data_IF_209367340824
#
_entry.id   IF_209367340824
#
_cell.length_a   1.000
_cell.length_b   1.000
_cell.length_c   1.000
_cell.angle_alpha   90.00
_cell.angle_beta   90.00
_cell.angle_gamma   90.00
#
_symmetry.space_group_name_H-M   'P 1'
#
loop_
_entity.id
_entity.type
_entity.pdbx_description
1 polymer ?
#
# COMPACT_ATOMS: atom_id res chain seq x y z
N UNK A 1 -7.47 -20.80 13.53
CA UNK A 1 -6.33 -20.56 12.41
C UNK A 1 -5.10 -21.39 13.14
N UNK A 2 -4.41 -22.40 13.53
CA UNK A 2 -3.11 -22.63 13.97
C UNK A 2 -2.76 -23.58 13.32
N UNK A 3 -1.68 -22.89 12.35
CA UNK A 3 -0.85 -23.00 10.96
C UNK A 3 0.71 -23.70 11.95
N UNK A 4 1.06 -24.79 11.71
CA UNK A 4 2.15 -25.21 12.03
C UNK A 4 3.63 -24.19 11.75
N UNK A 5 4.42 -23.97 13.31
CA UNK A 5 5.68 -22.79 12.74
C UNK A 5 6.33 -23.28 11.39
N UNK A 6 6.78 -24.36 11.08
CA UNK A 6 7.06 -25.19 9.46
C UNK A 6 6.70 -24.40 8.77
N UNK A 7 5.38 -24.26 8.52
CA UNK A 7 4.34 -23.91 7.28
C UNK A 7 4.50 -22.41 7.53
N UNK A 8 4.80 -21.69 8.46
CA UNK A 8 4.39 -19.96 8.99
C UNK A 8 5.96 -19.75 8.92
N UNK A 9 7.29 -20.39 8.91
CA UNK A 9 8.02 -19.96 8.17
C UNK A 9 8.74 -20.63 7.04
N UNK A 10 8.15 -21.24 6.04
CA UNK A 10 8.05 -21.60 5.09
C UNK A 10 8.21 -20.48 3.88
N UNK A 11 9.28 -20.51 3.19
CA UNK A 11 10.13 -19.04 2.71
C UNK A 11 8.75 -18.72 1.80
N UNK A 12 7.86 -19.79 0.61
CA UNK A 12 6.54 -19.02 -0.17
C UNK A 12 5.56 -18.41 0.84
N UNK A 13 5.17 -19.00 2.02
CA UNK A 13 4.13 -18.59 3.06
C UNK A 13 4.59 -17.05 3.58
N UNK A 14 6.18 -17.04 3.92
CA UNK A 14 6.71 -15.68 4.41
C UNK A 14 6.33 -14.77 2.78
N UNK A 15 6.99 -14.97 1.49
CA UNK A 15 6.84 -14.05 1.07
C UNK A 15 5.61 -13.99 0.05
N UNK A 16 4.60 -14.35 0.37
CA UNK A 16 3.42 -14.33 0.20
C UNK A 16 2.52 -12.63 1.08
N UNK A 17 3.50 -13.07 2.46
CA UNK A 17 2.99 -12.24 3.52
C UNK A 17 3.24 -10.86 3.36
N UNK A 18 4.95 -11.35 3.24
CA UNK A 18 5.87 -9.97 2.89
C UNK A 18 5.10 -9.20 1.71
N UNK A 19 5.07 -9.70 0.67
CA UNK A 19 4.49 -9.22 -1.11
C UNK A 19 3.33 -8.38 -0.52
N UNK A 20 2.33 -9.87 0.20
CA UNK A 20 0.99 -8.57 0.35
C UNK A 20 0.73 -7.47 1.01
N UNK A 21 1.95 -7.31 2.36
CA UNK A 21 2.35 -6.10 3.16
C UNK A 21 3.14 -5.09 2.43
N UNK A 22 3.52 -5.59 1.45
CA UNK A 22 4.55 -3.90 0.20
C UNK A 22 3.62 -3.82 -0.50
N UNK A 23 2.41 -4.42 -1.33
CA UNK A 23 1.42 -3.69 -2.09
C UNK A 23 0.49 -3.10 -1.30
N UNK A 24 -0.42 -3.30 -0.26
CA UNK A 24 -0.78 -2.78 0.45
C UNK A 24 0.04 -1.66 1.20
N UNK A 25 0.97 -1.66 1.54
CA UNK A 25 2.15 -0.11 2.33
C UNK A 25 2.01 0.48 0.92
N UNK A 26 2.34 0.44 -0.21
CA UNK A 26 3.09 1.31 -1.60
C UNK A 26 1.51 1.91 -1.94
N UNK A 27 0.49 1.17 -2.07
CA UNK A 27 -0.89 1.64 -2.63
C UNK A 27 -1.06 2.35 -1.40
N UNK A 28 -1.06 2.54 0.03
CA UNK A 28 -1.58 2.95 0.94
C UNK A 28 -0.50 4.47 0.26
N UNK A 29 0.86 4.52 0.50
CA UNK A 29 1.75 5.81 0.19
C UNK A 29 1.15 6.41 -1.34
N UNK A 30 0.55 6.07 -2.32
CA UNK A 30 -0.31 6.48 -3.24
C UNK A 30 -1.66 7.54 -2.96
N UNK A 31 -2.39 6.65 -2.08
CA UNK A 31 -3.50 7.11 -1.47
C UNK A 31 -3.25 8.47 -0.67
N UNK A 32 -2.34 8.71 0.47
CA UNK A 32 -2.10 9.17 1.27
C UNK A 32 -1.22 10.47 1.22
N UNK A 33 -0.48 10.27 -0.15
CA UNK A 33 0.34 11.18 -0.72
C UNK A 33 -0.18 12.69 -0.76
N UNK A 34 -1.54 13.31 -1.00
CA UNK A 34 -2.24 14.41 -1.63
C UNK A 34 -1.89 14.59 0.20
N UNK A 35 -2.37 14.12 1.05
CA UNK A 35 -2.36 14.75 2.75
C UNK A 35 -1.02 14.92 3.19
N UNK A 36 -0.21 13.70 3.19
CA UNK A 36 0.85 13.78 3.37
C UNK A 36 1.69 14.77 3.14
N UNK A 37 1.78 14.63 2.17
CA UNK A 37 2.22 15.88 1.33
C UNK A 37 1.97 17.31 1.60
N UNK A 38 0.95 17.49 1.89
CA UNK A 38 0.29 19.06 2.26
C UNK A 38 0.56 19.22 3.80
N UNK A 39 1.28 18.43 4.50
CA UNK A 39 1.70 18.60 5.97
C UNK A 39 3.18 18.48 6.02
N UNK A 40 3.67 18.10 4.84
CA UNK A 40 5.37 18.01 4.57
C UNK A 40 5.92 17.42 5.05
N UNK A 41 5.41 15.90 5.24
CA UNK A 41 5.71 14.55 5.60
C UNK A 41 6.28 13.88 4.62
N UNK A 42 7.65 13.57 4.61
CA UNK A 42 8.71 12.53 3.98
C UNK A 42 8.57 11.11 3.48
N UNK A 43 7.82 10.72 4.95
CA UNK A 43 8.07 9.02 5.02
C UNK A 43 7.33 8.71 3.96
N UNK A 44 7.23 8.65 2.74
CA UNK A 44 6.40 7.62 1.81
C UNK A 44 7.16 8.00 0.67
N UNK A 45 6.65 6.70 -0.16
CA UNK A 45 7.49 6.65 -1.08
C UNK A 45 7.69 7.41 -2.69
N UNK A 46 6.44 7.48 -2.95
CA UNK A 46 6.37 9.15 -3.71
C UNK A 46 7.28 10.13 -3.43
N UNK A 47 7.32 10.78 -2.22
CA UNK A 47 8.87 11.55 -2.40
C UNK A 47 10.17 10.74 -2.25
N UNK A 48 10.42 9.90 -1.93
CA UNK A 48 11.63 9.28 -1.89
C UNK A 48 11.50 9.10 -3.30
N UNK A 49 10.88 8.39 -4.14
CA UNK A 49 11.15 8.15 -5.73
C UNK A 49 11.00 9.95 -6.39
N UNK A 50 10.84 10.80 -5.85
CA UNK A 50 10.47 12.13 -6.65
C UNK A 50 12.26 13.07 -6.18
N UNK A 51 12.65 12.48 -4.94
CA UNK A 51 14.03 13.42 -5.11
C UNK A 51 15.11 12.26 -5.14
N UNK A 52 15.26 11.04 -4.89
CA UNK A 52 16.16 9.99 -5.50
C UNK A 52 16.29 9.78 -7.35
N UNK A 53 15.29 10.14 -8.16
CA UNK A 53 15.06 9.71 -8.92
C UNK A 53 14.93 10.74 -10.06
N UNK A 54 14.75 12.24 -9.41
CA UNK A 54 14.38 13.57 -10.19
C UNK A 54 13.22 13.54 -10.90
N UNK A 55 12.37 12.63 -10.03
CA UNK A 55 11.01 13.03 -11.01
C UNK A 55 9.83 14.06 -10.69
N UNK A 56 9.04 14.12 -11.57
CA UNK A 56 7.52 14.74 -11.45
C UNK A 56 7.17 14.62 -10.24
N UNK A 57 5.62 14.97 -9.57
CA UNK A 57 4.77 13.98 -8.70
C UNK A 57 4.64 12.90 -9.79
N UNK A 58 3.74 13.03 -10.75
CA UNK A 58 3.52 12.49 -11.63
C UNK A 58 4.49 10.62 -12.27
N UNK A 59 5.37 11.38 -12.26
CA UNK A 59 6.35 10.24 -12.38
C UNK A 59 6.71 9.67 -11.50
N UNK A 60 6.56 10.13 -10.54
CA UNK A 60 6.64 9.29 -9.07
C UNK A 60 6.06 8.39 -8.84
N UNK A 61 4.74 8.80 -9.26
CA UNK A 61 3.17 8.06 -8.51
C UNK A 61 3.08 6.80 -9.62
N UNK A 62 3.63 7.23 -10.68
CA UNK A 62 3.77 6.12 -12.35
C UNK A 62 4.97 5.01 -11.76
N UNK A 63 5.82 5.27 -11.23
CA UNK A 63 7.20 5.15 -10.75
C UNK A 63 6.81 4.01 -9.69
N UNK A 64 6.04 3.92 -8.50
CA UNK A 64 5.12 3.17 -7.40
C UNK A 64 4.58 2.54 -7.67
N UNK A 65 3.43 3.01 -8.82
CA UNK A 65 2.30 2.27 -9.34
C UNK A 65 3.24 0.63 -10.19
N UNK A 66 4.39 1.45 -10.83
CA UNK A 66 4.76 0.32 -11.70
C UNK A 66 5.65 -0.93 -10.98
N UNK A 67 6.23 -0.53 -9.41
CA UNK A 67 7.10 -1.05 -8.53
C UNK A 67 5.81 -2.25 -7.72
N UNK A 68 4.41 -1.54 -7.92
CA UNK A 68 3.50 -2.15 -7.27
C UNK A 68 2.67 -3.19 -7.98
N UNK A 69 2.41 -3.03 -9.00
CA UNK A 69 2.10 -4.00 -10.18
C UNK A 69 3.07 -5.21 -10.24
N UNK A 70 4.29 -4.89 -10.24
CA UNK A 70 5.34 -6.11 -10.27
C UNK A 70 5.33 -6.61 -9.43
N UNK A 71 5.08 -6.28 -8.45
CA UNK A 71 4.94 -6.92 -6.65
C UNK A 71 4.05 -7.53 -6.49
N UNK A 72 2.48 -7.41 -7.19
CA UNK A 72 1.82 -8.71 -7.41
C UNK A 72 1.96 -9.40 -8.53
N UNK A 73 2.09 -9.13 -9.39
CA UNK A 73 3.17 -10.31 -10.25
C UNK A 73 3.62 -11.63 -9.68
N UNK A 74 4.80 -10.68 -8.94
CA UNK A 74 5.92 -11.52 -7.98
C UNK A 74 5.19 -12.35 -7.04
N UNK A 75 4.02 -11.98 -6.47
CA UNK A 75 2.80 -12.47 -5.37
C UNK A 75 2.16 -13.64 -6.33
N UNK A 76 1.85 -13.29 -7.07
CA UNK A 76 0.71 -14.27 -8.10
C UNK A 76 1.77 -15.43 -8.61
N UNK A 77 3.34 -15.08 -8.78
CA UNK A 77 4.23 -16.29 -9.19
C UNK A 77 4.79 -16.65 -7.98
N UNK A 78 4.57 -16.32 -6.76
CA UNK A 78 4.83 -17.25 -5.61
C UNK A 78 3.56 -18.03 -5.24
N UNK A 79 2.52 -17.59 -5.17
CA UNK A 79 1.44 -18.42 -4.92
C UNK A 79 1.15 -19.72 -5.64
N UNK A 80 1.82 -19.83 -7.00
CA UNK A 80 1.74 -20.93 -7.97
C UNK A 80 2.68 -22.07 -7.82
N UNK A 81 3.37 -21.31 -6.90
CA UNK A 81 4.95 -22.35 -6.31
C UNK A 81 4.93 -22.95 -4.77
N UNK A 82 3.51 -22.34 -4.59
CA UNK A 82 2.97 -22.76 -2.83
C UNK A 82 3.01 -24.71 -3.11
N UNK A 83 3.75 -25.05 -2.11
CA UNK A 83 3.98 -26.62 -1.87
C UNK A 83 2.51 -27.34 -1.16
N UNK A 84 2.21 -28.31 -1.39
CA UNK A 84 1.06 -29.26 -0.50
C UNK A 84 1.96 -28.96 1.00
N UNK A 85 1.42 -28.70 1.86
CA UNK A 85 1.76 -29.12 3.44
C UNK A 85 0.98 -30.54 3.86
N UNK A 86 0.13 -31.39 2.83
CA UNK A 86 -0.65 -32.34 3.52
C UNK A 86 -2.26 -31.62 3.64
N UNK A 87 -3.64 -32.63 3.24
CA UNK A 87 -4.54 -32.13 3.08
C UNK A 87 -5.49 -30.92 4.06
N UNK A 88 -5.31 -31.53 5.46
CA UNK A 88 -5.82 -30.54 6.25
C UNK A 88 -4.97 -29.59 6.84
N UNK A 89 -3.90 -29.11 6.47
CA UNK A 89 -2.96 -27.92 6.44
C UNK A 89 -3.18 -27.07 4.78
N UNK A 90 -3.15 -27.65 3.95
CA UNK A 90 -3.68 -27.25 2.79
C UNK A 90 -5.16 -26.20 2.79
N UNK A 91 -5.80 -26.69 3.46
CA UNK A 91 -7.08 -25.83 3.58
C UNK A 91 -7.09 -24.26 4.05
N UNK A 92 -6.18 -24.95 5.63
CA UNK A 92 -5.87 -23.12 6.42
C UNK A 92 -4.67 -22.92 5.75
N UNK A 93 -3.72 -23.00 5.04
CA UNK A 93 -2.78 -22.16 4.34
C UNK A 93 -3.72 -21.43 3.26
N UNK A 94 -4.63 -21.80 2.63
CA UNK A 94 -5.21 -21.49 1.52
C UNK A 94 -6.17 -20.25 2.33
N UNK A 95 -7.08 -20.87 3.11
CA UNK A 95 -7.63 -19.45 3.88
C UNK A 95 -6.86 -18.47 4.66
N UNK A 96 -5.58 -18.86 4.94
CA UNK A 96 -4.16 -17.72 5.43
C UNK A 96 -4.08 -16.87 4.20
N UNK A 97 -3.47 -17.32 2.98
CA UNK A 97 -3.53 -17.01 1.72
C UNK A 97 -4.36 -15.56 1.31
N UNK A 98 -5.79 -16.57 1.54
CA UNK A 98 -6.91 -15.76 1.16
C UNK A 98 -7.39 -14.04 1.84
N UNK A 99 -7.01 -14.51 2.98
CA UNK A 99 -6.56 -13.26 4.29
C UNK A 99 -6.20 -12.14 3.87
N UNK A 100 -5.10 -13.09 3.69
CA UNK A 100 -3.58 -11.58 2.98
C UNK A 100 -4.37 -10.73 1.70
N UNK A 101 -5.27 -11.57 0.65
CA UNK A 101 -5.88 -11.24 -0.31
C UNK A 101 -6.52 -9.72 0.11
N UNK A 102 -7.88 -10.67 1.38
CA UNK A 102 -8.99 -9.94 1.64
C UNK A 102 -8.31 -8.82 2.17
N UNK A 103 -7.38 -8.93 2.83
CA UNK A 103 -6.46 -6.89 3.64
C UNK A 103 -6.24 -6.71 2.49
N UNK A 104 -5.79 -6.39 1.59
CA UNK A 104 -5.63 -5.90 0.54
C UNK A 104 -6.35 -5.01 -0.14
N UNK A 105 -7.46 -6.42 -0.24
CA UNK A 105 -8.65 -5.30 -1.56
C UNK A 105 -9.50 -4.38 -0.35
N UNK A 106 -9.93 -5.62 0.83
CA UNK A 106 -10.35 -4.68 1.98
C UNK A 106 -9.66 -2.91 2.10
N UNK A 107 -8.81 -3.16 2.14
CA UNK A 107 -7.65 -1.55 2.53
C UNK A 107 -8.52 -0.68 1.53
N UNK A 108 -8.11 -1.44 0.40
CA UNK A 108 -8.36 -0.33 -0.96
C UNK A 108 -9.95 0.07 -1.51
N UNK A 109 -11.16 -1.05 -1.04
CA UNK A 109 -12.19 -0.62 -0.85
C UNK A 109 -12.36 -0.05 0.45
N UNK A 110 -11.76 -0.10 1.72
CA UNK A 110 -11.83 1.01 2.55
C UNK A 110 -11.19 2.54 2.45
N UNK A 111 -10.38 2.48 1.92
CA UNK A 111 -9.57 3.94 1.30
C UNK A 111 -10.68 4.71 0.37
N UNK A 112 -11.72 4.41 -0.05
CA UNK A 112 -12.62 5.12 -0.80
C UNK A 112 -14.18 5.28 -0.22
N UNK A 113 -14.19 4.83 1.50
CA UNK A 113 -15.27 4.97 2.07
C UNK A 113 -14.83 5.34 3.20
N UNK A 114 -13.55 5.70 4.27
CA UNK A 114 -13.30 6.96 4.98
C UNK A 114 -13.13 7.89 4.29
N UNK A 115 -13.13 9.17 5.28
CA UNK A 115 -12.81 10.48 4.72
C UNK A 115 -11.22 10.71 5.38
N UNK A 116 -10.74 9.93 5.56
CA UNK A 116 -8.99 9.47 5.85
C UNK A 116 -8.71 10.21 4.42
N UNK A 117 -9.04 9.67 3.60
CA UNK A 117 -7.50 9.96 2.40
C UNK A 117 -8.35 11.12 1.25
N UNK A 118 -9.34 11.02 0.96
CA UNK A 118 -10.14 11.74 -0.47
C UNK A 118 -11.82 12.57 0.02
N UNK A 119 -11.61 12.72 1.84
CA UNK A 119 -13.21 13.25 2.31
C UNK A 119 -14.28 13.35 2.06
N UNK A 120 -14.78 14.21 1.37
CA UNK A 120 -16.21 14.09 0.70
C UNK A 120 -15.74 13.84 -1.03
N UNK A 121 -15.05 14.14 -1.14
CA UNK A 121 -14.60 13.71 -3.01
C UNK A 121 -13.90 12.21 -3.12
N UNK A 122 -14.37 11.20 -2.28
CA UNK A 122 -14.00 9.86 -2.46
C UNK A 122 -14.50 9.11 -3.73
N UNK A 123 -15.80 9.39 -3.92
CA UNK A 123 -16.44 9.08 -5.54
C UNK A 123 -16.14 9.29 -6.45
N UNK A 124 -15.60 10.59 -6.48
CA UNK A 124 -15.05 11.73 -7.88
C UNK A 124 -13.64 10.93 -8.28
N UNK A 125 -12.86 10.60 -6.90
CA UNK A 125 -11.32 10.23 -6.99
C UNK A 125 -11.51 9.09 -7.50
N UNK A 126 -12.57 8.23 -7.17
CA UNK A 126 -12.61 6.80 -7.81
C UNK A 126 -12.84 6.31 -9.17
N UNK A 127 -13.82 7.51 -9.50
CA UNK A 127 -14.11 7.59 -10.89
C UNK A 127 -13.27 7.87 -12.25
N UNK A 128 -12.99 9.10 -11.37
CA UNK A 128 -11.48 9.83 -12.55
C UNK A 128 -10.18 9.25 -12.08
N UNK A 129 -9.87 9.26 -10.96
CA UNK A 129 -8.78 8.96 -10.71
C UNK A 129 -7.51 10.51 -10.25
N UNK A 130 -8.75 11.54 -10.33
CA UNK A 130 -7.68 12.47 -10.53
C UNK A 130 -8.20 13.15 -8.80
N UNK A 131 -7.39 13.59 -8.37
CA UNK A 131 -7.35 14.19 -6.83
C UNK A 131 -6.26 15.75 -7.24
N UNK A 132 -6.87 16.90 -6.73
CA UNK A 132 -6.51 17.97 -6.27
C UNK A 132 -5.33 18.19 -5.16
N UNK A 133 -4.25 18.40 -5.65
CA UNK A 133 -3.03 18.38 -4.88
C UNK A 133 -2.62 20.09 -3.88
N UNK A 134 -3.27 20.19 -2.65
CA UNK A 134 -2.99 21.32 -2.04
C UNK A 134 -1.37 21.55 -1.69
N UNK A 135 -1.03 22.33 -2.16
CA UNK A 135 0.50 23.02 -1.40
C UNK A 135 0.68 22.73 -0.18
N UNK A 136 2.18 22.09 0.38
CA UNK A 136 2.46 22.49 1.29
C UNK A 136 2.06 23.69 2.36
N UNK A 137 1.72 23.16 3.80
CA UNK A 137 1.40 24.72 4.11
C UNK A 137 2.76 25.83 3.65
N UNK A 138 1.97 26.95 2.94
CA UNK A 138 2.56 27.78 3.21
C UNK A 138 2.91 28.62 4.65
N UNK A 139 4.23 28.46 5.17
CA UNK A 139 4.44 29.28 6.23
C UNK A 139 4.32 30.26 6.17
N UNK A 140 2.98 30.93 6.24
CA UNK A 140 3.01 32.21 6.62
C UNK A 140 2.88 32.95 8.20
N UNK A 141 2.68 31.76 8.67
CA UNK A 141 2.28 31.98 10.17
C UNK A 141 3.95 32.30 11.04
N UNK A 142 3.91 33.45 11.32
CA UNK A 142 4.71 33.22 12.97
C UNK A 142 4.25 32.45 13.74
N UNK A 143 4.90 31.64 14.63
CA UNK A 143 4.89 31.11 15.72
C UNK A 143 5.57 31.55 16.76
N UNK A 144 5.19 32.25 17.65
CA UNK A 144 5.53 32.84 18.63
C UNK A 144 5.17 32.18 19.83
N UNK A 145 6.34 31.46 20.50
CA UNK A 145 6.78 30.67 21.06
C UNK A 145 7.37 31.20 22.52
N UNK A 146 6.00 31.59 23.61
CA UNK A 146 6.65 32.01 24.63
C UNK A 146 7.20 31.01 25.70
N UNK A 147 7.97 30.66 26.33
CA UNK A 147 8.73 29.97 27.79
C UNK A 147 7.98 29.65 28.67
#
# INVERSE_FOLDING_TARGET
MDLPDEVVNHPIVKELADAGNDILTWANDIYSFPIEFARGDAHNFVCIAMEHKSLSVEGAIEYVNDITRKRLDEYVDAKAKLPSFGPEVDEQVAQYILGIEYCVQGFIDWTFVTPRYFGDDASKVKETGIVDLMAPIALDAHVVVEA
#
